data_IF_341881398298
#
_entry.id   IF_341881398298
#
_cell.length_a   1.000
_cell.length_b   1.000
_cell.length_c   1.000
_cell.angle_alpha   90.00
_cell.angle_beta   90.00
_cell.angle_gamma   90.00
#
_symmetry.space_group_name_H-M   'P 1'
#
loop_
_entity.id
_entity.type
_entity.pdbx_description
1 polymer ?
#
# COMPACT_ATOMS: atom_id res chain seq x y z
N UNK A 1 13.95 24.85 46.23
CA UNK A 1 13.86 24.93 44.30
C UNK A 1 13.09 26.04 44.42
N UNK A 2 13.13 27.36 44.05
CA UNK A 2 13.00 28.51 43.42
C UNK A 2 11.83 28.11 42.39
N UNK A 3 10.71 28.67 42.16
CA UNK A 3 9.52 28.39 41.09
C UNK A 3 10.09 28.89 39.70
N UNK A 4 10.75 29.52 39.70
CA UNK A 4 11.51 30.18 38.34
C UNK A 4 12.34 29.15 37.82
N UNK A 5 13.35 28.64 38.65
CA UNK A 5 13.88 27.67 38.15
C UNK A 5 13.29 26.56 37.42
N UNK A 6 12.07 25.88 37.87
CA UNK A 6 11.02 25.11 37.72
C UNK A 6 10.55 25.81 36.37
N UNK A 7 9.73 26.73 35.97
CA UNK A 7 9.56 27.61 35.08
C UNK A 7 10.43 27.50 33.68
N UNK A 8 11.70 27.46 34.38
CA UNK A 8 12.47 27.41 33.07
C UNK A 8 13.25 26.52 32.60
N UNK A 9 13.01 25.25 33.55
CA UNK A 9 13.64 23.78 33.08
C UNK A 9 12.10 23.18 32.30
N UNK A 10 10.55 23.59 32.45
CA UNK A 10 9.91 23.04 31.81
C UNK A 10 9.40 24.09 30.55
N UNK A 11 9.94 25.79 30.05
CA UNK A 11 10.19 25.84 29.04
C UNK A 11 11.27 25.23 28.29
N UNK A 12 12.61 25.25 28.60
CA UNK A 12 13.84 24.15 28.16
C UNK A 12 13.01 23.07 27.56
N UNK A 13 12.46 21.64 28.52
CA UNK A 13 11.76 20.86 28.24
C UNK A 13 10.58 20.82 26.77
N UNK A 14 9.98 22.15 26.80
CA UNK A 14 9.05 22.16 25.78
C UNK A 14 9.75 22.44 24.33
N UNK A 15 10.43 23.52 24.78
CA UNK A 15 11.23 24.00 23.74
C UNK A 15 11.91 23.04 22.89
N UNK A 16 12.72 22.58 23.36
CA UNK A 16 13.67 21.06 22.67
C UNK A 16 12.81 20.51 22.37
N UNK A 17 11.71 19.68 22.91
CA UNK A 17 10.33 18.67 22.62
C UNK A 17 10.29 19.10 21.09
N UNK A 18 9.68 20.14 21.33
CA UNK A 18 8.98 21.00 20.02
C UNK A 18 10.02 21.18 18.63
N UNK A 19 11.36 21.42 19.25
CA UNK A 19 12.16 21.51 18.30
C UNK A 19 12.65 20.01 17.76
N UNK A 20 12.61 19.47 18.23
CA UNK A 20 12.73 17.66 17.79
C UNK A 20 11.55 17.46 16.91
N UNK A 21 10.17 17.91 17.31
CA UNK A 21 8.76 17.37 16.47
C UNK A 21 9.09 18.03 15.25
N UNK A 22 9.64 19.57 15.26
CA UNK A 22 9.35 20.30 13.87
C UNK A 22 10.30 19.79 12.58
N UNK A 23 11.36 18.97 13.66
CA UNK A 23 12.71 18.87 12.65
C UNK A 23 12.42 17.53 11.94
N UNK A 24 11.75 16.86 13.14
CA UNK A 24 11.50 15.47 12.00
C UNK A 24 10.21 15.64 11.17
N UNK A 25 9.30 16.25 11.54
CA UNK A 25 8.33 16.67 11.02
C UNK A 25 8.62 17.47 9.18
N UNK A 26 9.59 17.97 9.37
CA UNK A 26 9.67 18.72 8.18
C UNK A 26 10.72 17.10 7.25
N UNK A 27 11.51 16.45 7.80
CA UNK A 27 11.80 15.48 7.41
C UNK A 27 10.64 14.51 6.35
N UNK A 28 9.87 13.84 7.18
CA UNK A 28 8.53 13.19 6.93
C UNK A 28 7.94 13.99 5.32
N UNK A 29 7.80 15.39 5.92
CA UNK A 29 7.15 16.31 4.69
C UNK A 29 7.94 16.01 3.34
N UNK A 30 9.16 16.13 3.39
CA UNK A 30 10.11 15.79 2.46
C UNK A 30 10.18 14.90 1.52
N UNK A 31 10.09 13.66 2.86
CA UNK A 31 10.30 12.18 2.32
C UNK A 31 9.31 11.52 2.20
N UNK A 32 8.05 11.56 2.77
CA UNK A 32 6.61 11.06 1.91
C UNK A 32 6.98 10.70 0.44
N UNK A 33 6.07 9.32 0.33
CA UNK A 33 6.33 8.96 -1.71
C UNK A 33 5.50 9.74 -1.91
N UNK A 34 6.00 10.33 -2.81
CA UNK A 34 5.12 10.68 -4.36
C UNK A 34 4.18 10.22 -4.46
N UNK A 35 3.13 10.67 -5.10
CA UNK A 35 1.98 10.00 -5.87
C UNK A 35 1.79 10.35 -6.96
N UNK A 36 2.02 9.22 -7.78
CA UNK A 36 2.05 9.54 -9.04
C UNK A 36 1.14 10.04 -9.85
N UNK A 37 1.35 10.81 -10.93
CA UNK A 37 0.48 11.70 -11.82
C UNK A 37 -0.41 10.35 -12.17
N UNK A 38 0.01 9.08 -12.75
CA UNK A 38 -0.35 8.52 -13.69
C UNK A 38 0.54 6.54 -13.36
N UNK A 39 -0.60 5.67 -13.69
CA UNK A 39 0.37 4.26 -13.58
C UNK A 39 -0.93 3.72 -14.98
N UNK A 40 0.25 3.16 -15.30
CA UNK A 40 0.63 2.74 -16.85
C UNK A 40 0.44 0.80 -16.89
N UNK A 41 0.37 0.82 -17.69
CA UNK A 41 1.00 -0.91 -18.22
C UNK A 41 2.01 -0.59 -18.95
N UNK A 42 3.04 -1.77 -18.97
CA UNK A 42 4.06 -1.93 -20.31
C UNK A 42 3.40 -2.06 -21.73
N UNK A 43 1.81 -2.14 -21.89
CA UNK A 43 0.95 -1.87 -23.17
C UNK A 43 0.76 -0.31 -23.75
N UNK A 44 1.02 0.77 -22.40
CA UNK A 44 0.06 1.88 -22.76
C UNK A 44 -0.78 2.03 -22.26
N UNK A 45 -1.55 1.24 -21.52
CA UNK A 45 -2.58 1.38 -20.69
C UNK A 45 -2.76 1.81 -19.31
N UNK A 46 -3.75 3.25 -19.35
CA UNK A 46 -3.87 3.59 -17.90
C UNK A 46 -4.62 2.70 -17.22
N UNK A 47 -4.18 2.69 -16.05
CA UNK A 47 -4.37 2.01 -14.90
C UNK A 47 -5.28 2.26 -13.69
N UNK A 48 -5.12 3.85 -13.51
CA UNK A 48 -5.49 4.75 -12.47
C UNK A 48 -4.43 6.23 -12.30
N UNK A 49 -5.26 6.90 -11.83
CA UNK A 49 -4.59 8.17 -12.02
C UNK A 49 -4.44 8.68 -10.31
N UNK A 50 -3.38 9.65 -9.91
CA UNK A 50 -2.58 10.11 -9.17
C UNK A 50 -4.53 10.59 -8.28
N UNK A 51 -4.84 11.19 -9.45
CA UNK A 51 -6.79 11.56 -9.01
C UNK A 51 -7.77 10.54 -8.29
N UNK A 52 -7.75 9.44 -8.65
CA UNK A 52 -8.20 8.36 -8.56
C UNK A 52 -7.61 7.68 -7.34
N UNK A 53 -6.60 8.11 -6.60
CA UNK A 53 -6.27 7.53 -5.49
C UNK A 53 -6.84 8.18 -4.45
N UNK A 54 -7.06 9.82 -4.73
CA UNK A 54 -7.18 10.69 -4.00
C UNK A 54 -8.38 10.34 -3.66
N UNK A 55 -9.44 10.22 -4.66
CA UNK A 55 -10.96 10.48 -4.74
C UNK A 55 -11.42 9.34 -4.11
N UNK A 56 -10.43 7.57 -4.40
CA UNK A 56 -10.60 6.66 -3.67
C UNK A 56 -10.47 6.98 -2.09
N UNK A 57 -9.39 7.73 -1.64
CA UNK A 57 -8.96 8.05 -0.24
C UNK A 57 -10.06 8.32 0.43
N UNK A 58 -11.36 9.79 -0.32
CA UNK A 58 -12.75 9.91 -0.19
C UNK A 58 -13.53 8.68 0.15
N UNK A 59 -13.53 8.62 -0.44
CA UNK A 59 -14.48 7.06 -0.47
C UNK A 59 -14.39 5.93 0.62
N UNK A 60 -13.10 5.47 0.84
CA UNK A 60 -13.06 4.99 2.18
C UNK A 60 -13.28 5.68 3.32
N UNK A 61 -12.63 6.94 3.27
CA UNK A 61 -13.03 7.63 4.42
C UNK A 61 -14.59 8.02 4.78
N UNK A 62 -15.50 8.13 3.32
CA UNK A 62 -16.79 8.23 3.78
C UNK A 62 -17.47 6.80 4.37
N UNK A 63 -16.44 5.77 3.98
CA UNK A 63 -17.46 4.24 4.22
C UNK A 63 -17.01 3.71 6.22
N UNK A 64 -16.45 4.75 6.94
CA UNK A 64 -15.87 4.88 8.45
C UNK A 64 -14.52 4.55 8.09
N UNK A 65 -13.75 4.52 7.14
CA UNK A 65 -12.40 4.84 6.94
C UNK A 65 -11.33 3.63 8.01
N UNK A 66 -10.82 4.45 8.92
CA UNK A 66 -9.98 2.99 10.15
C UNK A 66 -10.78 2.79 11.10
N UNK A 67 -12.84 2.96 10.98
CA UNK A 67 -13.17 2.12 11.72
C UNK A 67 -13.99 0.54 11.33
N UNK A 68 -13.59 0.62 10.09
CA UNK A 68 -14.08 -0.34 9.34
C UNK A 68 -13.32 -1.32 9.14
N UNK A 69 -11.51 -1.25 9.35
CA UNK A 69 -10.39 -1.89 8.98
C UNK A 69 -9.51 -0.76 9.63
N UNK A 70 -8.11 -1.46 9.26
CA UNK A 70 -6.19 -0.77 9.58
C UNK A 70 -5.87 -0.32 7.83
N UNK A 71 -5.01 0.75 7.81
CA UNK A 71 -4.20 0.79 6.80
C UNK A 71 -3.18 1.27 7.26
N UNK A 72 -1.78 0.50 6.87
CA UNK A 72 -0.54 0.77 7.75
C UNK A 72 -0.41 0.40 9.11
N UNK A 73 -1.66 -0.26 9.92
CA UNK A 73 -2.06 -0.45 11.35
C UNK A 73 -2.52 0.35 11.95
N UNK A 74 -3.36 1.26 11.31
CA UNK A 74 -3.85 2.25 12.14
C UNK A 74 -5.06 1.68 11.51
N UNK A 75 -5.96 1.11 12.57
CA UNK A 75 -7.55 1.23 12.49
C UNK A 75 -8.18 0.24 13.43
N UNK A 76 -9.29 -0.20 12.74
CA UNK A 76 -9.81 -1.26 13.33
C UNK A 76 -8.98 -2.37 12.92
N UNK A 77 -9.63 -3.80 13.90
CA UNK A 77 -8.99 -4.83 13.95
C UNK A 77 -10.03 -6.42 14.16
N UNK A 78 -11.31 -5.95 13.34
CA UNK A 78 -12.41 -6.90 13.17
C UNK A 78 -11.94 -7.32 11.66
N UNK A 79 -12.12 -6.16 10.62
CA UNK A 79 -11.68 -6.22 9.53
C UNK A 79 -10.30 -6.08 9.32
N UNK A 80 -9.13 -6.46 8.37
CA UNK A 80 -7.53 -6.91 8.26
C UNK A 80 -7.93 -5.66 7.87
N UNK A 81 -6.05 -5.38 8.00
CA UNK A 81 -5.25 -4.69 7.59
C UNK A 81 -5.37 -4.54 5.92
N UNK A 82 -5.76 -4.15 5.29
CA UNK A 82 -6.37 -3.80 3.56
C UNK A 82 -5.23 -3.14 2.58
N UNK A 83 -3.73 -2.88 3.59
CA UNK A 83 -2.48 -2.82 2.70
C UNK A 83 -1.85 -4.43 2.74
N UNK A 84 -1.59 -4.83 3.50
CA UNK A 84 -1.65 -6.09 4.48
C UNK A 84 -2.47 -7.29 3.33
N UNK A 85 -3.39 -7.54 3.54
CA UNK A 85 -4.41 -8.13 2.77
C UNK A 85 -3.91 -7.98 1.26
N UNK A 86 -4.14 -7.03 0.88
CA UNK A 86 -4.28 -6.48 -0.64
C UNK A 86 -2.60 -7.16 -1.11
N UNK A 87 -1.40 -6.19 -0.60
CA UNK A 87 -0.13 -6.88 -1.09
C UNK A 87 0.24 -8.45 -0.56
N UNK A 88 -0.74 -9.43 0.07
CA UNK A 88 -0.41 -10.50 0.11
C UNK A 88 -1.13 -11.02 -1.14
N UNK A 89 -2.48 -11.04 -1.37
CA UNK A 89 -3.36 -11.33 -2.34
C UNK A 89 -2.94 -11.30 -3.74
N UNK A 90 -1.98 -9.62 -4.01
CA UNK A 90 -1.43 -9.55 -5.20
C UNK A 90 -0.26 -10.38 -5.50
N UNK A 91 0.32 -10.70 -4.19
CA UNK A 91 1.67 -11.63 -4.50
C UNK A 91 1.60 -12.90 -4.52
N UNK A 92 0.25 -13.45 -3.89
CA UNK A 92 -0.43 -14.46 -4.55
C UNK A 92 -0.66 -14.51 -6.31
N UNK A 93 -1.27 -13.84 -6.38
CA UNK A 93 -1.83 -13.70 -7.74
C UNK A 93 -0.99 -13.48 -9.15
N UNK A 94 0.07 -12.79 -8.15
CA UNK A 94 1.30 -12.97 -9.35
C UNK A 94 1.58 -13.75 -9.63
N UNK A 95 1.82 -14.84 -8.44
CA UNK A 95 2.36 -16.05 -8.29
C UNK A 95 1.70 -16.94 -9.49
N UNK A 96 0.87 -17.20 -9.17
CA UNK A 96 0.18 -17.50 -10.82
C UNK A 96 0.59 -17.01 -11.71
N UNK A 97 0.07 -15.61 -11.83
CA UNK A 97 -0.05 -14.74 -13.22
C UNK A 97 1.69 -15.22 -14.16
N UNK A 98 2.41 -15.14 -12.95
CA UNK A 98 3.81 -15.54 -13.41
C UNK A 98 4.11 -17.32 -14.08
N UNK A 99 3.61 -17.25 -13.10
CA UNK A 99 3.27 -19.38 -14.18
C UNK A 99 2.77 -19.58 -15.42
N UNK A 100 1.56 -18.64 -15.23
CA UNK A 100 0.88 -19.14 -16.39
C UNK A 100 0.92 -18.56 -17.48
N UNK A 101 1.89 -17.30 -17.84
CA UNK A 101 2.77 -16.89 -18.71
C UNK A 101 3.84 -17.95 -19.30
N UNK A 102 4.54 -18.68 -18.27
CA UNK A 102 5.19 -19.80 -19.06
C UNK A 102 4.43 -21.30 -19.27
N UNK A 103 3.20 -20.67 -19.21
CA UNK A 103 1.94 -22.08 -19.56
C UNK A 103 1.62 -23.46 -18.47
N UNK A 104 2.54 -22.53 -17.06
CA UNK A 104 2.53 -23.49 -16.05
C UNK A 104 1.17 -23.24 -15.31
N UNK A 105 0.76 -24.05 -14.65
CA UNK A 105 0.12 -23.81 -12.81
C UNK A 105 1.34 -23.86 -11.88
N UNK A 106 1.02 -22.62 -10.93
CA UNK A 106 1.92 -22.57 -9.51
C UNK A 106 1.91 -23.45 -8.86
N UNK A 107 0.96 -23.56 -8.45
CA UNK A 107 0.75 -24.96 -7.57
C UNK A 107 0.57 -26.44 -8.00
N UNK A 108 1.05 -26.54 -9.04
CA UNK A 108 1.38 -28.14 -9.85
C UNK A 108 2.88 -28.07 -9.64
N UNK A 109 3.53 -26.74 -9.34
CA UNK A 109 5.14 -27.24 -9.33
C UNK A 109 5.94 -27.86 -8.26
N UNK A 110 7.04 -28.07 -8.64
CA UNK A 110 7.87 -28.39 -7.18
C UNK A 110 8.24 -27.37 -6.58
N UNK A 111 8.66 -27.83 -5.38
CA UNK A 111 9.08 -26.66 -4.54
C UNK A 111 10.27 -25.90 -4.98
N UNK A 112 11.63 -26.62 -5.56
CA UNK A 112 12.07 -25.55 -6.24
C UNK A 112 11.59 -25.00 -7.09
N UNK A 113 10.63 -25.12 -8.41
CA UNK A 113 10.33 -24.46 -9.41
C UNK A 113 9.66 -23.39 -8.80
N UNK A 114 8.59 -23.56 -7.73
CA UNK A 114 8.10 -22.57 -7.00
C UNK A 114 8.95 -21.19 -6.86
N UNK A 115 10.00 -21.28 -5.86
CA UNK A 115 11.15 -20.57 -5.78
C UNK A 115 11.30 -19.50 -6.68
N UNK A 116 11.76 -20.32 -8.13
CA UNK A 116 12.23 -19.44 -9.24
C UNK A 116 10.77 -18.55 -9.20
N UNK A 117 9.71 -18.72 -9.30
CA UNK A 117 8.44 -17.76 -9.61
C UNK A 117 8.73 -16.90 -7.94
N UNK A 118 8.72 -17.27 -6.96
CA UNK A 118 8.98 -16.16 -5.77
C UNK A 118 9.81 -15.25 -6.18
N UNK A 119 11.16 -15.79 -6.76
CA UNK A 119 12.16 -14.34 -6.66
C UNK A 119 11.89 -13.79 -7.79
N UNK A 120 11.24 -14.19 -8.87
CA UNK A 120 10.56 -13.68 -9.97
C UNK A 120 9.64 -12.57 -9.56
N UNK A 121 8.43 -12.63 -9.03
CA UNK A 121 7.39 -11.92 -7.69
C UNK A 121 8.16 -10.56 -7.37
N UNK A 122 9.58 -11.26 -6.42
CA UNK A 122 9.60 -10.50 -5.86
C UNK A 122 10.73 -9.05 -6.27
N UNK A 123 11.27 -9.39 -7.56
CA UNK A 123 11.64 -8.80 -8.16
C UNK A 123 10.65 -7.69 -9.13
N UNK A 124 9.82 -8.27 -9.47
CA UNK A 124 8.94 -7.73 -10.41
C UNK A 124 8.05 -6.33 -9.39
N UNK A 125 7.64 -6.86 -7.98
CA UNK A 125 6.70 -6.05 -6.98
C UNK A 125 8.20 -4.79 -6.43
N UNK A 126 9.11 -5.57 -6.13
CA UNK A 126 10.25 -4.42 -5.63
C UNK A 126 10.88 -3.89 -6.25
N UNK A 127 11.10 -3.74 -7.73
CA UNK A 127 11.69 -2.89 -8.63
C UNK A 127 10.56 -1.43 -8.94
N UNK A 128 11.64 -0.54 -8.93
CA UNK A 128 11.01 0.77 -8.85
C UNK A 128 10.85 1.04 -10.01
N UNK A 129 9.90 1.04 -10.82
CA UNK A 129 9.41 1.45 -12.16
C UNK A 129 9.03 2.85 -12.01
N UNK A 130 9.22 3.69 -11.18
CA UNK A 130 8.91 5.29 -11.52
C UNK A 130 9.43 6.10 -12.07
N UNK A 131 8.90 6.91 -13.06
CA UNK A 131 9.97 7.69 -13.57
C UNK A 131 9.69 9.34 -13.43
N UNK A 132 10.82 9.89 -13.06
CA UNK A 132 10.76 10.95 -11.96
C UNK A 132 10.17 12.09 -13.38
N UNK A 133 10.43 12.10 -15.00
CA UNK A 133 10.31 12.85 -15.68
C UNK A 133 8.61 13.45 -16.41
N UNK A 134 8.01 11.77 -16.18
CA UNK A 134 6.77 12.65 -16.44
C UNK A 134 5.87 12.01 -15.50
N UNK A 135 6.36 11.97 -14.08
CA UNK A 135 5.60 11.31 -12.86
C UNK A 135 4.78 9.82 -12.55
N UNK A 136 5.20 8.93 -13.56
CA UNK A 136 4.40 7.95 -13.85
C UNK A 136 5.14 6.49 -13.70
N UNK A 137 4.59 5.72 -13.34
CA UNK A 137 5.15 3.97 -12.98
C UNK A 137 4.60 3.05 -13.65
N UNK A 138 4.96 2.49 -14.17
CA UNK A 138 5.12 1.18 -15.49
C UNK A 138 4.85 0.12 -14.91
N UNK A 139 3.59 -0.80 -14.95
CA UNK A 139 3.73 -1.98 -14.55
C UNK A 139 3.67 -3.21 -15.82
N UNK A 140 4.35 -3.97 -15.59
CA UNK A 140 4.37 -5.68 -16.06
C UNK A 140 3.32 -6.35 -16.29
N UNK A 141 3.23 -6.51 -17.83
CA UNK A 141 1.85 -7.19 -18.31
C UNK A 141 1.03 -7.82 -17.14
N UNK A 142 2.24 -8.80 -16.27
CA UNK A 142 1.60 -9.66 -15.60
C UNK A 142 1.13 -8.77 -14.65
N UNK A 143 1.26 -7.84 -13.70
CA UNK A 143 0.96 -7.00 -12.62
C UNK A 143 -0.14 -6.17 -13.26
N UNK A 144 -0.65 -5.82 -14.66
CA UNK A 144 -1.64 -5.21 -14.90
C UNK A 144 -2.90 -5.77 -14.73
N UNK A 145 -2.57 -7.15 -15.17
CA UNK A 145 -3.32 -8.54 -14.92
C UNK A 145 -4.28 -8.60 -13.63
N UNK A 146 -2.96 -8.61 -12.72
CA UNK A 146 -3.40 -8.62 -11.75
C UNK A 146 -3.96 -7.49 -10.60
N UNK A 147 -3.74 -6.27 -11.06
CA UNK A 147 -4.57 -5.32 -10.75
C UNK A 147 -6.27 -5.61 -10.95
N UNK A 148 -6.26 -5.69 -12.00
CA UNK A 148 -7.88 -6.08 -12.55
C UNK A 148 -8.50 -7.41 -11.59
N UNK A 149 -7.57 -8.24 -11.35
CA UNK A 149 -8.65 -9.36 -10.80
C UNK A 149 -9.08 -9.06 -8.96
N UNK A 150 -7.41 -8.18 -8.64
CA UNK A 150 -7.69 -7.24 -7.18
C UNK A 150 -9.09 -6.56 -7.08
N UNK A 151 -9.21 -5.70 -8.02
CA UNK A 151 -10.36 -4.70 -8.29
C UNK A 151 -11.50 -5.49 -8.17
N UNK A 152 -11.35 -6.91 -9.39
CA UNK A 152 -12.76 -7.69 -9.37
C UNK A 152 -13.15 -8.40 -7.73
N UNK A 153 -11.93 -8.49 -7.26
CA UNK A 153 -12.25 -9.31 -5.32
C UNK A 153 -12.67 -8.35 -4.63
N UNK A 154 -11.80 -6.48 -4.23
CA UNK A 154 -12.75 -5.54 -3.73
C UNK A 154 -14.00 -5.50 -4.01
N UNK A 155 -14.22 -5.07 -5.18
CA UNK A 155 -15.78 -4.74 -5.63
C UNK A 155 -16.83 -5.76 -5.24
N UNK A 156 -16.12 -7.15 -5.39
CA UNK A 156 -17.27 -8.33 -4.37
C UNK A 156 -17.49 -8.25 -3.47
N UNK A 157 -16.38 -8.13 -2.17
CA UNK A 157 -15.88 -7.47 -1.26
C UNK A 157 -17.13 -6.36 -0.64
N UNK A 158 -16.89 -5.40 -1.22
CA UNK A 158 -17.24 -4.18 -0.57
C UNK A 158 -18.95 -3.74 -1.55
N UNK A 159 -19.19 -4.26 -2.46
CA UNK A 159 -20.83 -4.37 -2.95
C UNK A 159 -21.39 -5.52 -2.68
N UNK A 160 -22.18 -6.15 -2.88
CA UNK A 160 -23.08 -6.95 -2.74
C UNK A 160 -23.29 -8.47 -3.36
N UNK A 161 -21.83 -8.68 -3.71
CA UNK A 161 -21.78 -9.90 -4.21
C UNK A 161 -22.44 -11.15 -2.98
N UNK A 162 -23.29 -11.58 -3.73
CA UNK A 162 -23.43 -12.77 -2.14
C UNK A 162 -22.49 -13.70 -1.99
N UNK A 163 -21.21 -14.27 -2.86
CA UNK A 163 -21.00 -15.00 -2.17
C UNK A 163 -19.58 -14.42 -1.31
N UNK A 164 -19.85 -13.39 -0.79
CA UNK A 164 -19.03 -12.55 -0.17
C UNK A 164 -19.93 -12.14 1.47
N UNK A 165 -20.70 -12.87 1.35
CA UNK A 165 -21.74 -12.60 2.77
C UNK A 165 -21.37 -13.29 3.39
N UNK A 166 -20.56 -14.32 3.67
CA UNK A 166 -20.26 -14.89 5.37
C UNK A 166 -19.01 -13.85 5.61
N UNK A 167 -17.89 -13.72 4.14
CA UNK A 167 -16.70 -12.86 4.41
C UNK A 167 -17.14 -11.96 5.15
N UNK A 168 -18.11 -10.61 4.56
CA UNK A 168 -18.69 -9.44 4.97
C UNK A 168 -18.99 -9.33 6.01
N UNK A 169 -19.77 -10.43 6.73
CA UNK A 169 -20.38 -10.79 7.91
C UNK A 169 -19.13 -11.04 8.86
N UNK A 170 -17.83 -11.53 8.88
CA UNK A 170 -16.83 -11.86 9.35
C UNK A 170 -16.33 -10.50 10.15
N UNK A 171 -15.76 -9.72 8.72
CA UNK A 171 -15.29 -8.36 8.60
C UNK A 171 -16.21 -7.51 9.55
N UNK A 172 -17.30 -7.77 9.40
CA UNK A 172 -18.45 -6.81 10.06
C UNK A 172 -18.85 -5.57 8.82
N UNK A 173 -18.49 -5.72 7.91
CA UNK A 173 -18.88 -4.84 7.11
C UNK A 173 -20.24 -4.88 6.19
N UNK A 174 -21.21 -4.36 6.39
CA UNK A 174 -22.46 -3.78 5.49
C UNK A 174 -22.34 -4.46 4.47
N UNK A 175 -23.66 -5.06 3.91
CA UNK A 175 -23.88 -5.40 2.40
C UNK A 175 -23.81 -4.12 1.52
N UNK A 176 -22.98 -4.26 0.58
CA UNK A 176 -23.13 -2.55 -0.46
C UNK A 176 -22.99 -1.40 0.36
N UNK A 177 -21.85 -1.65 1.06
CA UNK A 177 -21.15 -0.75 2.01
C UNK A 177 -21.02 0.53 0.57
N UNK A 178 -20.45 0.37 -0.79
CA UNK A 178 -20.18 1.22 -1.99
C UNK A 178 -21.57 0.33 -2.71
N UNK A 179 -22.07 1.54 -2.99
CA UNK A 179 -23.03 0.73 -3.94
C UNK A 179 -23.01 1.51 -4.91
N UNK A 180 -22.21 2.60 -5.48
CA UNK A 180 -21.82 3.49 -7.12
C UNK A 180 -20.57 2.44 -7.56
N UNK A 181 -20.61 1.84 -8.96
CA UNK A 181 -19.39 1.33 -9.15
C UNK A 181 -18.23 2.10 -9.12
N UNK A 182 -18.28 3.14 -9.59
CA UNK A 182 -17.33 4.30 -10.07
C UNK A 182 -16.66 4.66 -8.77
N UNK A 183 -17.61 4.81 -7.60
CA UNK A 183 -16.41 5.06 -6.40
C UNK A 183 -16.08 3.81 -6.01
N UNK A 184 -16.55 2.47 -6.24
CA UNK A 184 -15.55 0.93 -6.18
C UNK A 184 -14.68 1.15 -7.00
N UNK A 185 -14.58 1.63 -7.83
CA UNK A 185 -13.52 1.65 -8.85
C UNK A 185 -11.86 2.41 -8.54
N UNK A 186 -12.58 3.62 -7.67
CA UNK A 186 -11.71 4.87 -6.89
C UNK A 186 -11.27 3.90 -5.97
N UNK A 187 -11.89 3.66 -5.22
CA UNK A 187 -11.44 2.71 -4.23
C UNK A 187 -10.76 1.60 -4.22
N UNK A 188 -10.84 0.83 -5.08
CA UNK A 188 -9.75 -0.15 -5.76
C UNK A 188 -8.57 0.40 -6.17
N UNK A 189 -8.49 1.33 -6.94
CA UNK A 189 -7.19 2.17 -6.83
C UNK A 189 -6.31 3.16 -5.62
N UNK A 190 -7.27 3.27 -4.78
CA UNK A 190 -6.71 4.30 -3.61
C UNK A 190 -5.91 2.70 -2.58
N UNK A 191 -6.91 1.62 -2.43
CA UNK A 191 -6.04 0.25 -2.21
C UNK A 191 -4.97 0.03 -2.51
N UNK A 192 -4.69 0.26 -4.37
CA UNK A 192 -3.41 0.04 -4.60
C UNK A 192 -2.07 0.92 -4.25
N UNK A 193 -3.16 2.05 -4.40
CA UNK A 193 -2.43 3.72 -4.36
C UNK A 193 -1.82 3.94 -2.73
N UNK A 194 -1.81 2.54 -2.28
CA UNK A 194 -1.02 3.00 -0.50
C UNK A 194 -0.10 2.42 -0.54
N UNK A 195 1.03 3.83 -0.45
CA UNK A 195 2.66 3.42 -0.28
C UNK A 195 3.41 2.45 0.39
N UNK A 196 2.92 1.10 0.09
CA UNK A 196 3.41 -0.06 0.45
C UNK A 196 5.14 -0.82 0.37
N UNK A 197 5.10 -0.41 -1.50
CA UNK A 197 6.18 -0.96 -1.76
C UNK A 197 7.12 0.16 -2.52
N UNK A 198 7.12 0.91 -2.93
CA UNK A 198 7.79 2.28 -3.33
C UNK A 198 8.18 2.97 -2.41
N UNK A 199 7.68 3.31 -1.46
CA UNK A 199 8.07 3.89 0.13
C UNK A 199 9.52 3.32 0.43
N UNK A 200 9.68 1.98 0.71
CA UNK A 200 10.62 1.44 1.33
C UNK A 200 11.96 1.51 1.52
N UNK A 201 12.09 1.50 -0.22
CA UNK A 201 13.58 1.53 -0.72
C UNK A 201 14.02 2.53 -1.17
N UNK A 202 13.09 3.96 -1.61
CA UNK A 202 13.45 4.76 -1.46
C UNK A 202 13.84 5.60 0.36
N UNK A 203 12.98 5.05 0.77
CA UNK A 203 13.27 5.58 2.33
C UNK A 203 14.96 4.84 2.72
N UNK A 204 15.03 3.70 2.49
CA UNK A 204 16.52 2.87 2.74
C UNK A 204 17.38 3.47 2.20
N UNK A 205 17.45 3.34 1.00
CA UNK A 205 18.49 3.80 -0.18
C UNK A 205 18.84 5.28 0.17
N UNK A 206 18.34 6.25 1.04
CA UNK A 206 18.72 7.16 1.01
C UNK A 206 19.37 7.38 2.85
N UNK A 207 18.83 6.56 3.48
CA UNK A 207 19.43 6.23 4.63
C UNK A 207 20.40 5.35 4.63
N UNK A 208 20.81 4.77 3.40
CA UNK A 208 22.85 4.57 3.66
C UNK A 208 24.17 5.44 3.14
N UNK A 209 23.54 6.86 3.20
CA UNK A 209 24.39 7.67 3.42
C UNK A 209 24.90 8.26 4.75
N UNK A 210 23.92 7.74 5.76
CA UNK A 210 24.19 7.86 7.60
C UNK A 210 25.05 7.00 7.65
N UNK A 211 26.16 7.23 8.08
CA UNK A 211 27.31 6.29 8.48
C UNK A 211 26.24 5.13 9.71
N UNK A 212 26.51 3.83 8.96
CA UNK A 212 25.96 2.91 9.43
C UNK A 212 26.71 2.32 11.02
N UNK A 213 26.60 2.39 12.12
CA UNK A 213 27.34 1.61 13.52
C UNK A 213 25.90 1.02 13.79
N UNK A 214 25.39 -0.46 13.23
CA UNK A 214 24.50 -0.77 14.20
C UNK A 214 23.95 -2.53 13.02
N UNK A 215 23.76 -3.59 13.49
CA UNK A 215 24.07 -4.49 12.70
C UNK A 215 22.36 -4.42 11.92
N UNK A 216 22.17 -4.48 10.34
CA UNK A 216 21.13 -5.04 9.56
C UNK A 216 20.24 -6.32 9.88
N UNK A 217 19.06 -6.29 10.61
CA UNK A 217 18.23 -7.20 10.81
C UNK A 217 17.54 -7.65 9.74
N UNK A 218 18.07 -9.12 8.76
CA UNK A 218 17.59 -9.87 7.66
C UNK A 218 16.05 -10.32 7.87
N UNK A 219 15.31 -10.17 7.31
CA UNK A 219 13.92 -10.25 7.37
C UNK A 219 13.34 -10.44 5.95
#
# INVERSE_FOLDING_TARGET
MTTKKLWLSLALVMASSFAVLLFFGNDIYRKAPPIPAKVISETGEVLFTGQDIKDGQNVWQSIGGQTVGSIWGHGAYIAPDWTADYLHRESLAMLTALAEKDGKAYNSLSSEEQLVYKERMKHDLRTNTFKSTDNTITYSASRAKVFHEMAGYYTKLFMSDPSFSLLRSQYAIKEGTIQDPERMRLMAASLHGVPGCVSLKDLMARASHLPTTGPMMNW
#
